data_IF_958221050759
#
_entry.id   IF_958221050759
#
_cell.length_a   1.000
_cell.length_b   1.000
_cell.length_c   1.000
_cell.angle_alpha   90.00
_cell.angle_beta   90.00
_cell.angle_gamma   90.00
#
_symmetry.space_group_name_H-M   'P 1'
#
loop_
_entity.id
_entity.type
_entity.pdbx_description
1 polymer ?
#
# COMPACT_ATOMS: atom_id res chain seq x y z
N UNK A 1 -14.26 16.80 5.47
CA UNK A 1 -14.52 15.49 4.77
C UNK A 1 -14.29 14.25 6.10
N UNK A 2 -12.70 14.95 6.38
CA UNK A 2 -12.45 13.45 7.26
C UNK A 2 -12.73 13.99 8.76
N UNK A 3 -13.31 14.67 9.57
CA UNK A 3 -13.93 14.96 10.84
C UNK A 3 -14.71 14.27 11.26
N UNK A 4 -14.17 13.65 12.51
CA UNK A 4 -15.12 12.82 12.88
C UNK A 4 -15.19 11.43 12.28
N UNK A 5 -14.53 11.10 11.10
CA UNK A 5 -14.21 9.74 10.45
C UNK A 5 -14.03 8.25 10.83
N UNK A 6 -14.58 7.69 11.01
CA UNK A 6 -13.75 6.31 11.56
C UNK A 6 -13.11 5.59 11.01
N UNK A 7 -11.71 5.30 10.61
CA UNK A 7 -10.79 4.99 9.82
C UNK A 7 -9.95 3.95 10.65
N UNK A 8 -10.27 2.83 9.68
CA UNK A 8 -9.09 1.79 10.42
C UNK A 8 -7.53 1.84 8.67
N UNK A 9 -6.25 2.01 9.23
CA UNK A 9 -5.25 2.34 8.86
C UNK A 9 -4.69 1.00 8.38
N UNK A 10 -4.33 -0.16 7.74
CA UNK A 10 -3.48 -1.37 7.78
C UNK A 10 -2.16 -0.64 7.45
N UNK A 11 -1.66 -1.48 8.19
CA UNK A 11 0.35 -1.07 7.82
C UNK A 11 0.17 0.32 8.36
N UNK A 12 -0.17 0.84 9.17
CA UNK A 12 -0.41 2.15 9.76
C UNK A 12 1.06 2.46 11.19
N UNK A 13 1.80 1.28 11.21
CA UNK A 13 2.97 1.74 11.92
C UNK A 13 3.74 2.03 11.48
N UNK A 14 3.69 2.46 10.13
CA UNK A 14 5.26 2.27 9.41
C UNK A 14 5.05 3.04 8.35
N UNK A 15 5.87 3.60 7.53
CA UNK A 15 6.37 4.26 6.31
C UNK A 15 5.31 4.74 5.94
N UNK A 16 4.62 4.81 4.43
CA UNK A 16 3.61 5.59 3.52
C UNK A 16 2.52 5.40 4.85
N UNK A 17 2.18 4.53 5.25
CA UNK A 17 1.04 3.88 6.12
C UNK A 17 0.67 5.12 7.32
N UNK A 18 1.70 4.99 7.79
CA UNK A 18 1.85 5.82 8.90
C UNK A 18 1.58 7.36 8.92
N UNK A 19 2.24 7.72 7.45
CA UNK A 19 2.26 9.12 6.47
C UNK A 19 0.79 9.61 6.97
N UNK A 20 -0.26 8.42 6.02
CA UNK A 20 -1.58 8.45 6.02
C UNK A 20 -2.29 9.08 7.47
N UNK A 21 -1.79 8.14 8.18
CA UNK A 21 -2.53 7.53 9.83
C UNK A 21 -2.39 9.35 9.81
N UNK A 22 -0.89 10.22 10.29
CA UNK A 22 -0.52 11.24 10.74
C UNK A 22 -1.88 12.93 9.92
N UNK A 23 -1.72 12.80 8.67
CA UNK A 23 -2.38 13.10 7.87
C UNK A 23 -4.20 12.84 8.18
N UNK A 24 -4.61 12.08 8.32
CA UNK A 24 -5.90 11.72 8.70
C UNK A 24 -6.40 11.80 10.28
N UNK A 25 -5.59 11.59 11.20
CA UNK A 25 -5.67 12.05 12.59
C UNK A 25 -5.50 13.89 12.50
N UNK A 26 -4.95 14.31 11.91
CA UNK A 26 -4.69 15.91 12.01
C UNK A 26 -5.74 16.54 10.71
N UNK A 27 -6.78 15.83 10.38
CA UNK A 27 -7.74 16.26 9.72
C UNK A 27 -8.96 15.80 10.59
N UNK A 28 -8.91 15.57 11.77
CA UNK A 28 -9.89 15.27 12.87
C UNK A 28 -10.87 14.13 12.72
N UNK A 29 -10.00 12.90 11.77
CA UNK A 29 -10.15 11.52 11.63
C UNK A 29 -10.18 11.01 12.84
N UNK A 30 -10.90 10.06 13.29
CA UNK A 30 -10.61 9.19 14.21
C UNK A 30 -10.03 7.57 13.62
N UNK A 31 -8.54 7.49 13.87
CA UNK A 31 -8.18 6.41 13.35
C UNK A 31 -7.39 5.29 14.32
N UNK A 32 -7.56 4.12 13.78
CA UNK A 32 -7.59 2.62 13.98
C UNK A 32 -6.08 2.27 12.95
N UNK A 33 -4.54 2.25 13.78
CA UNK A 33 -3.88 1.85 13.34
C UNK A 33 -3.70 0.45 13.50
N UNK A 34 -3.55 -0.10 11.95
CA UNK A 34 -3.32 -1.58 12.65
C UNK A 34 -1.21 -1.94 11.72
N UNK A 35 -0.67 -2.74 12.81
CA UNK A 35 0.59 -2.99 12.47
C UNK A 35 0.76 -4.68 13.84
N UNK A 36 1.62 -5.23 13.03
CA UNK A 36 1.98 -6.95 13.42
C UNK A 36 2.26 -6.86 14.62
N UNK A 37 3.25 -6.06 14.94
CA UNK A 37 3.77 -6.03 16.40
C UNK A 37 3.40 -4.98 17.31
N UNK A 38 3.23 -5.54 18.79
CA UNK A 38 2.71 -4.94 19.69
C UNK A 38 3.72 -3.34 20.23
N UNK A 39 4.93 -3.67 19.69
CA UNK A 39 5.76 -2.51 20.29
C UNK A 39 5.90 -1.60 18.90
N UNK A 40 5.77 -1.82 17.32
CA UNK A 40 5.28 -1.03 16.55
C UNK A 40 4.10 0.08 16.73
N UNK A 41 3.09 -0.55 17.52
CA UNK A 41 2.07 -0.40 17.34
C UNK A 41 2.43 0.98 18.18
N UNK A 42 2.60 0.69 19.35
CA UNK A 42 2.80 1.66 20.69
C UNK A 42 3.94 2.56 20.50
N UNK A 43 5.30 2.68 19.38
CA UNK A 43 5.85 3.45 19.11
C UNK A 43 5.06 4.26 17.86
N UNK A 44 4.46 4.11 17.24
CA UNK A 44 3.72 4.79 16.00
C UNK A 44 2.29 5.82 17.08
N UNK A 45 1.88 5.05 18.02
CA UNK A 45 0.79 6.24 18.22
C UNK A 45 1.47 7.30 19.17
N UNK A 46 2.83 6.61 20.24
CA UNK A 46 3.17 8.04 20.74
C UNK A 46 3.72 9.08 19.45
N UNK A 47 3.87 8.72 18.40
CA UNK A 47 4.33 9.93 17.43
C UNK A 47 3.35 9.90 16.80
N UNK A 48 2.19 9.68 16.03
CA UNK A 48 0.71 9.78 16.52
C UNK A 48 0.27 10.76 17.23
N UNK A 49 -0.12 10.84 18.01
CA UNK A 49 -0.38 11.68 19.66
C UNK A 49 -0.14 13.37 19.59
N UNK A 50 0.74 13.20 18.58
CA UNK A 50 1.44 14.91 17.88
C UNK A 50 0.91 15.50 17.18
N UNK A 51 -0.14 14.74 16.46
CA UNK A 51 -0.80 15.09 15.08
C UNK A 51 -2.33 15.35 15.47
N UNK A 52 -2.60 14.60 16.55
CA UNK A 52 -4.29 14.53 17.61
C UNK A 52 -4.03 13.52 17.96
N UNK A 53 -5.62 13.79 19.30
CA UNK A 53 -5.55 12.45 20.61
C UNK A 53 -6.67 11.76 19.78
N UNK A 54 -7.26 11.73 18.36
CA UNK A 54 -7.92 10.59 18.28
C UNK A 54 -7.19 9.21 17.34
N UNK A 55 -6.17 8.47 18.03
CA UNK A 55 -5.57 7.74 17.52
C UNK A 55 -5.78 6.54 18.41
N UNK A 56 -6.03 5.16 18.21
CA UNK A 56 -6.02 3.68 18.49
C UNK A 56 -4.74 2.90 17.90
N UNK A 57 -4.59 2.01 18.54
CA UNK A 57 -4.19 0.75 17.55
C UNK A 57 -4.47 -0.29 18.09
N UNK A 58 -4.08 -1.63 17.09
CA UNK A 58 -3.94 -2.91 17.51
C UNK A 58 -2.99 -3.38 16.44
N UNK A 59 -2.62 -4.35 17.01
CA UNK A 59 -1.44 -5.51 16.75
C UNK A 59 -2.52 -7.24 16.32
N UNK A 60 -1.95 -7.04 14.99
CA UNK A 60 -2.47 -8.25 14.19
C UNK A 60 -1.60 -8.42 12.80
N UNK A 61 -1.75 -9.28 12.41
CA UNK A 61 -1.14 -10.36 11.05
C UNK A 61 -1.77 -10.70 10.52
N UNK A 62 -2.92 -9.41 9.57
CA UNK A 62 -3.22 -9.71 8.63
C UNK A 62 -3.31 -11.01 7.50
N UNK A 63 -2.59 -11.15 7.49
CA UNK A 63 -2.38 -12.61 6.73
C UNK A 63 -2.77 -13.76 6.77
N UNK A 64 -3.22 -13.92 8.38
CA UNK A 64 -3.95 -15.11 9.26
C UNK A 64 -5.10 -14.84 9.16
N UNK A 65 -6.03 -16.38 8.76
CA UNK A 65 -7.94 -16.02 8.51
C UNK A 65 -8.19 -16.02 9.98
N UNK A 66 -9.19 -15.38 9.49
CA UNK A 66 -10.10 -14.30 10.74
C UNK A 66 -9.44 -13.39 11.48
N UNK A 67 -8.18 -12.51 11.73
CA UNK A 67 -7.38 -11.45 11.91
C UNK A 67 -8.24 -10.13 11.52
N UNK A 68 -8.92 -10.47 10.32
CA UNK A 68 -9.78 -9.29 9.74
C UNK A 68 -11.08 -8.79 10.29
N UNK A 69 -11.89 -9.68 10.70
CA UNK A 69 -12.71 -9.83 11.51
C UNK A 69 -12.80 -8.95 13.10
N UNK A 70 -11.40 -9.85 13.52
CA UNK A 70 -10.97 -9.30 14.57
C UNK A 70 -10.83 -7.89 14.70
N UNK A 71 -9.84 -7.55 13.75
CA UNK A 71 -9.69 -6.06 13.99
C UNK A 71 -10.50 -5.02 13.32
N UNK A 72 -11.89 -5.41 12.60
CA UNK A 72 -12.75 -4.78 12.55
C UNK A 72 -13.90 -4.78 14.01
N UNK A 73 -14.27 -5.57 14.68
CA UNK A 73 -14.88 -5.67 15.92
C UNK A 73 -13.83 -4.96 17.06
N UNK A 74 -12.37 -4.60 16.95
CA UNK A 74 -11.93 -3.99 17.52
C UNK A 74 -12.01 -2.01 17.64
N UNK A 75 -12.09 -2.07 15.89
CA UNK A 75 -12.45 -0.57 15.22
C UNK A 75 -14.09 -0.18 15.91
N UNK A 76 -14.98 -1.43 16.29
CA UNK A 76 -16.54 -1.01 16.73
C UNK A 76 -16.38 -0.95 18.13
N UNK A 77 -15.68 -1.40 18.47
CA UNK A 77 -15.87 -1.13 20.00
C UNK A 77 -14.61 -0.12 20.30
N UNK A 78 -13.65 0.54 20.01
CA UNK A 78 -13.28 1.59 20.13
C UNK A 78 -13.73 3.01 19.70
N UNK A 79 -13.96 2.97 18.51
CA UNK A 79 -14.48 3.87 17.78
C UNK A 79 -15.73 4.15 16.90
N UNK A 80 -17.00 2.96 17.35
CA UNK A 80 -18.09 2.91 17.39
C UNK A 80 -18.47 2.68 15.69
N UNK A 81 -17.63 2.02 15.12
CA UNK A 81 -17.91 2.09 13.59
C UNK A 81 -16.69 1.99 12.55
N UNK A 82 -17.14 1.76 11.25
CA UNK A 82 -15.88 1.55 10.80
C UNK A 82 -16.35 2.56 9.43
N UNK A 83 -15.73 4.12 8.91
CA UNK A 83 -16.25 4.46 7.88
C UNK A 83 -15.03 4.67 6.63
N UNK A 84 -14.06 4.24 6.94
CA UNK A 84 -13.36 3.97 5.64
C UNK A 84 -12.34 3.29 6.17
N UNK A 85 -11.61 2.61 5.11
CA UNK A 85 -10.32 1.26 5.22
C UNK A 85 -9.28 1.71 4.20
N UNK A 86 -8.10 2.06 4.57
CA UNK A 86 -6.76 2.29 3.90
C UNK A 86 -5.98 0.99 3.82
N UNK A 87 -6.24 -0.06 2.97
CA UNK A 87 -4.92 -0.81 3.09
C UNK A 87 -3.65 -0.67 2.61
N UNK A 88 -3.06 -0.39 3.26
CA UNK A 88 -1.63 -0.28 3.35
C UNK A 88 -0.69 -1.05 4.06
N UNK A 89 -0.82 -2.03 4.05
CA UNK A 89 0.06 -3.45 4.46
C UNK A 89 0.70 -3.74 3.34
N UNK A 90 1.84 -4.25 3.31
CA UNK A 90 2.84 -4.91 2.20
C UNK A 90 3.96 -5.18 2.42
N UNK A 91 4.57 -6.00 1.41
CA UNK A 91 6.00 -6.34 1.56
C UNK A 91 6.33 -6.02 -0.11
N UNK A 92 7.39 -5.29 0.06
CA UNK A 92 8.33 -5.46 -1.71
C UNK A 92 9.68 -5.86 -1.11
N UNK A 93 10.44 -6.63 -2.38
CA UNK A 93 11.87 -7.81 -2.40
C UNK A 93 12.53 -7.54 -3.35
N UNK A 94 13.43 -7.89 -3.30
CA UNK A 94 14.53 -8.05 -4.81
C UNK A 94 14.56 -9.35 -4.79
N UNK A 95 14.53 -10.26 -5.97
CA UNK A 95 14.87 -11.18 -5.73
C UNK A 95 14.77 -11.80 -7.33
N UNK A 96 15.09 -12.81 -8.49
CA UNK A 96 14.89 -13.24 -9.95
C UNK A 96 13.49 -14.00 -9.52
N UNK A 97 12.83 -13.54 -10.92
CA UNK A 97 11.57 -14.38 -10.68
C UNK A 97 12.13 -15.87 -11.16
N UNK A 98 12.84 -16.20 -11.62
CA UNK A 98 13.17 -17.72 -11.94
C UNK A 98 13.94 -18.61 -11.10
N UNK A 99 14.52 -17.97 -9.53
CA UNK A 99 15.07 -18.67 -8.89
C UNK A 99 13.97 -17.88 -7.24
N UNK A 100 12.64 -17.43 -7.54
CA UNK A 100 11.48 -17.22 -6.59
C UNK A 100 11.08 -19.16 -6.81
N UNK A 101 11.33 -19.39 -5.14
CA UNK A 101 9.94 -20.42 -4.86
C UNK A 101 8.45 -20.29 -4.82
N UNK A 102 7.39 -21.07 -4.96
CA UNK A 102 6.08 -20.89 -4.64
C UNK A 102 6.05 -20.93 -3.32
N UNK A 103 6.89 -20.79 -2.05
CA UNK A 103 6.59 -20.47 -0.65
C UNK A 103 6.98 -18.82 -0.75
N UNK A 104 8.06 -18.85 -1.48
CA UNK A 104 8.43 -17.14 -0.79
C UNK A 104 7.09 -16.42 -2.07
N UNK A 105 6.94 -16.56 -3.50
CA UNK A 105 5.47 -15.82 -4.02
C UNK A 105 4.18 -15.70 -2.97
N UNK A 106 3.97 -17.38 -2.34
CA UNK A 106 3.02 -16.88 -1.44
C UNK A 106 3.34 -16.14 -0.07
N UNK A 107 4.25 -15.70 0.07
CA UNK A 107 4.68 -14.56 1.39
C UNK A 107 4.35 -12.92 0.70
N UNK A 108 5.04 -12.86 -0.94
CA UNK A 108 4.38 -11.85 -1.40
C UNK A 108 2.59 -11.77 -1.21
N UNK A 109 1.99 -12.64 -1.43
CA UNK A 109 0.69 -12.85 -1.80
C UNK A 109 -0.14 -12.66 -0.14
N UNK A 110 0.42 -13.21 0.58
CA UNK A 110 -0.31 -13.31 1.61
C UNK A 110 -0.06 -11.53 2.01
N UNK A 111 1.18 -11.13 2.34
CA UNK A 111 1.37 -9.70 2.49
C UNK A 111 0.99 -8.57 1.79
N UNK A 112 0.57 -8.57 0.60
CA UNK A 112 0.04 -7.65 -0.49
C UNK A 112 -1.76 -8.20 -0.96
N UNK A 113 -2.19 -9.29 -0.67
CA UNK A 113 -3.44 -9.69 -1.09
C UNK A 113 -4.10 -10.25 -0.32
N UNK A 114 -3.73 -10.84 0.09
CA UNK A 114 -4.48 -11.36 1.48
C UNK A 114 -4.99 -11.29 2.43
N UNK A 115 -3.43 -10.57 3.12
CA UNK A 115 -4.37 -9.35 4.41
C UNK A 115 -5.05 -7.92 3.80
N UNK A 116 -5.28 -7.51 2.65
CA UNK A 116 -5.86 -6.91 2.14
C UNK A 116 -7.52 -7.37 1.79
N UNK A 117 -7.55 -8.49 1.35
CA UNK A 117 -8.82 -9.52 1.25
C UNK A 117 -9.25 -9.55 2.90
N UNK A 118 -8.78 -10.25 3.53
CA UNK A 118 -9.24 -10.34 4.59
C UNK A 118 -10.07 -9.05 5.58
N UNK A 119 -9.27 -8.05 5.86
CA UNK A 119 -9.44 -6.56 6.49
C UNK A 119 -10.94 -6.13 5.68
N UNK A 120 -10.84 -5.91 3.79
CA UNK A 120 -11.72 -5.43 3.16
C UNK A 120 -12.98 -6.38 3.31
N UNK A 121 -12.86 -7.67 3.47
CA UNK A 121 -14.11 -8.82 3.55
C UNK A 121 -14.37 -8.77 4.92
N UNK A 122 -13.97 -7.91 5.65
CA UNK A 122 -14.78 -7.90 7.40
C UNK A 122 -15.21 -5.99 7.40
N UNK A 123 -14.77 -5.24 6.77
CA UNK A 123 -15.38 -4.28 6.59
C UNK A 123 -16.21 -3.58 5.80
N UNK A 124 -16.08 -4.10 4.54
CA UNK A 124 -17.01 -4.31 3.54
C UNK A 124 -18.68 -3.52 3.87
N UNK A 125 -19.31 -4.32 4.65
CA UNK A 125 -20.89 -3.96 4.76
C UNK A 125 -20.52 -2.69 6.07
N UNK A 126 -19.66 -2.40 6.80
CA UNK A 126 -19.53 -1.04 7.58
C UNK A 126 -19.22 0.09 6.63
N UNK A 127 -18.63 -0.05 5.79
CA UNK A 127 -17.60 0.87 4.86
C UNK A 127 -18.77 1.32 3.35
N UNK A 128 -19.91 0.49 3.26
CA UNK A 128 -20.73 0.56 2.51
C UNK A 128 -21.80 1.63 3.02
N UNK A 129 -22.19 1.03 4.56
CA UNK A 129 -23.27 1.89 5.12
C UNK A 129 -23.01 3.28 5.35
N UNK A 130 -21.80 3.44 5.41
CA UNK A 130 -20.84 4.84 5.89
C UNK A 130 -21.06 5.39 4.03
N UNK A 131 -21.21 4.56 3.19
CA UNK A 131 -20.80 5.26 1.94
C UNK A 131 -19.75 5.54 1.99
N UNK A 132 -18.76 5.44 2.03
CA UNK A 132 -16.98 5.15 2.31
C UNK A 132 -15.97 5.07 1.40
N UNK A 133 -14.83 5.10 1.77
CA UNK A 133 -13.98 4.51 1.17
C UNK A 133 -13.04 3.77 1.53
N UNK A 134 -12.91 2.86 0.14
CA UNK A 134 -11.62 1.64 0.31
C UNK A 134 -10.38 2.12 -0.10
N UNK A 135 -9.35 2.13 0.08
CA UNK A 135 -8.13 2.79 -0.51
C UNK A 135 -7.05 1.43 -0.29
N UNK A 136 -6.73 1.20 -1.44
CA UNK A 136 -5.52 0.25 -1.76
C UNK A 136 -3.92 0.93 -2.16
N UNK A 137 -3.22 0.74 -1.39
CA UNK A 137 -2.02 1.24 -1.94
C UNK A 137 -1.05 0.13 -2.37
N UNK A 138 -1.30 0.17 -4.47
CA UNK A 138 -0.55 -0.67 -5.40
C UNK A 138 0.52 -0.17 -4.92
N UNK A 139 1.01 0.18 -6.52
CA UNK A 139 2.32 0.43 -7.07
C UNK A 139 2.28 0.26 -8.22
N UNK A 140 3.49 1.30 -9.04
CA UNK A 140 3.85 1.15 -10.52
C UNK A 140 4.44 -0.36 -10.87
N UNK A 141 5.13 -1.35 -9.93
CA UNK A 141 5.39 -2.49 -10.17
C UNK A 141 4.27 -3.39 -10.36
N UNK A 142 2.98 -2.75 -10.28
CA UNK A 142 2.13 -3.47 -10.77
C UNK A 142 1.41 -3.25 -12.00
N UNK A 143 1.81 -2.31 -12.57
CA UNK A 143 1.55 -1.62 -13.97
C UNK A 143 2.71 -2.27 -14.86
N UNK A 144 4.09 -2.13 -14.28
CA UNK A 144 5.09 -2.22 -15.23
C UNK A 144 6.11 -3.04 -14.37
N UNK A 145 6.84 -3.95 -15.32
CA UNK A 145 7.14 -4.79 -14.21
C UNK A 145 9.07 -4.35 -14.59
N UNK A 146 9.51 -4.48 -13.54
CA UNK A 146 11.30 -3.99 -13.50
C UNK A 146 11.55 -5.31 -13.28
N UNK A 147 13.16 -5.35 -13.76
CA UNK A 147 13.95 -6.37 -13.20
C UNK A 147 14.40 -6.87 -11.66
N UNK A 148 14.27 -7.66 -10.88
CA UNK A 148 14.92 -8.05 -9.36
C UNK A 148 13.07 -7.95 -8.87
N UNK A 149 11.95 -7.36 -9.12
CA UNK A 149 10.93 -7.32 -9.04
C UNK A 149 9.56 -8.24 -9.18
N UNK A 150 9.87 -9.26 -9.86
CA UNK A 150 9.36 -9.80 -10.42
C UNK A 150 7.69 -10.68 -9.43
N UNK A 151 8.28 -10.91 -8.53
CA UNK A 151 7.05 -11.69 -7.03
C UNK A 151 5.94 -10.66 -6.59
N UNK A 152 6.73 -9.16 -6.32
CA UNK A 152 6.49 -8.01 -6.36
C UNK A 152 5.08 -7.89 -6.95
N UNK A 153 6.03 -7.70 -8.48
CA UNK A 153 4.82 -7.04 -9.37
C UNK A 153 4.13 -8.17 -9.42
N UNK A 154 3.83 -9.17 -9.54
CA UNK A 154 2.55 -10.45 -9.18
C UNK A 154 1.47 -9.96 -8.17
N UNK A 155 2.03 -9.93 -7.22
CA UNK A 155 0.72 -9.54 -6.10
C UNK A 155 0.63 -7.99 -5.94
N UNK A 156 1.26 -7.01 -6.54
CA UNK A 156 0.85 -5.73 -6.81
C UNK A 156 -0.38 -5.89 -7.80
N UNK A 157 -0.16 -6.71 -8.92
CA UNK A 157 -0.79 -6.89 -10.36
C UNK A 157 -1.94 -8.00 -9.43
N UNK A 158 -2.07 -8.71 -9.09
CA UNK A 158 -3.46 -9.16 -8.47
C UNK A 158 -3.92 -8.36 -7.19
N UNK A 159 -3.41 -7.51 -6.16
CA UNK A 159 -3.90 -6.40 -5.89
C UNK A 159 -4.49 -5.36 -6.44
N UNK A 160 -4.32 -5.39 -7.77
CA UNK A 160 -4.95 -4.07 -8.74
C UNK A 160 -6.30 -4.57 -9.03
N UNK A 161 -6.61 -6.31 -9.68
CA UNK A 161 -7.46 -7.17 -10.16
C UNK A 161 -8.37 -6.94 -8.97
N UNK A 162 -8.15 -7.46 -7.73
CA UNK A 162 -8.55 -7.46 -7.11
C UNK A 162 -9.39 -6.19 -5.89
N UNK A 163 -8.83 -4.77 -6.49
CA UNK A 163 -9.56 -3.78 -6.24
C UNK A 163 -11.00 -3.41 -7.36
N UNK A 164 -10.32 -3.82 -8.92
CA UNK A 164 -11.11 -3.67 -9.22
C UNK A 164 -12.66 -4.97 -9.06
N UNK A 165 -12.33 -5.81 -8.82
CA UNK A 165 -13.57 -6.33 -8.82
C UNK A 165 -14.56 -6.09 -7.17
N UNK A 166 -13.58 -5.52 -6.17
CA UNK A 166 -14.57 -5.14 -4.94
C UNK A 166 -15.36 -3.91 -5.17
N UNK A 167 -14.55 -2.60 -6.60
CA UNK A 167 -15.18 -1.56 -7.41
C UNK A 167 -16.50 -1.80 -7.78
N UNK A 168 -16.64 -3.06 -8.28
CA UNK A 168 -17.76 -3.20 -8.97
C UNK A 168 -18.93 -3.81 -7.83
N UNK A 169 -18.08 -4.31 -7.05
CA UNK A 169 -19.40 -5.07 -5.79
C UNK A 169 -20.02 -3.50 -4.81
N UNK A 170 -18.89 -3.22 -4.75
CA UNK A 170 -19.26 -1.89 -3.72
C UNK A 170 -19.72 -0.41 -4.34
N UNK A 171 -19.64 -0.23 -5.59
CA UNK A 171 -20.29 0.26 -6.50
C UNK A 171 -21.54 1.12 -6.39
N UNK A 172 -22.39 0.07 -6.63
CA UNK A 172 -23.66 -0.44 -6.49
C UNK A 172 -24.38 0.07 -4.60
N UNK A 173 -23.94 0.23 -4.15
CA UNK A 173 -23.86 0.05 -2.80
C UNK A 173 -23.19 1.55 -2.00
N UNK A 174 -22.67 2.60 -3.12
CA UNK A 174 -22.22 3.67 -2.71
C UNK A 174 -20.83 4.04 -2.34
N UNK A 175 -20.23 2.50 -1.63
CA UNK A 175 -18.96 3.16 -1.62
C UNK A 175 -18.27 3.09 -2.62
N UNK A 176 -16.89 3.82 -2.62
CA UNK A 176 -15.84 4.32 -3.42
C UNK A 176 -14.37 3.60 -3.31
N UNK A 177 -14.27 3.22 -3.73
CA UNK A 177 -13.09 2.31 -4.02
C UNK A 177 -11.91 2.73 -5.07
N UNK A 178 -10.62 3.07 -4.03
CA UNK A 178 -9.09 3.82 -4.92
C UNK A 178 -8.39 3.16 -5.17
N UNK A 179 -7.75 2.81 -6.47
CA UNK A 179 -6.50 2.28 -6.06
C UNK A 179 -5.34 3.30 -6.59
N UNK A 180 -4.46 3.01 -5.43
CA UNK A 180 -2.96 4.29 -6.05
C UNK A 180 -2.02 3.73 -6.20
N UNK A 181 -1.25 3.89 -7.33
CA UNK A 181 -0.25 2.86 -7.87
C UNK A 181 1.48 4.27 -8.40
N UNK A 182 1.31 4.17 -6.35
CA UNK A 182 2.84 4.97 -6.38
C UNK A 182 3.89 4.46 -7.35
N UNK A 183 5.30 5.41 -7.49
CA UNK A 183 6.70 4.88 -7.89
C UNK A 183 7.45 5.09 -6.42
N UNK A 184 8.50 4.72 -6.55
CA UNK A 184 9.26 4.80 -4.94
C UNK A 184 9.13 5.86 -4.76
N UNK A 185 8.51 5.70 -2.74
CA UNK A 185 8.67 6.78 -1.68
C UNK A 185 9.57 7.10 -1.29
N UNK A 186 9.91 8.38 -1.00
CA UNK A 186 10.77 8.37 0.26
C UNK A 186 10.36 8.19 1.58
N UNK A 187 11.11 7.72 2.44
CA UNK A 187 11.15 7.82 3.67
C UNK A 187 10.48 9.03 4.82
N UNK A 188 9.70 9.12 5.52
CA UNK A 188 9.59 10.62 5.99
C UNK A 188 10.84 10.56 7.22
N UNK A 189 10.99 11.39 7.30
CA UNK A 189 12.03 11.59 8.91
C UNK A 189 11.50 11.28 10.16
N UNK A 190 10.30 11.26 10.72
CA UNK A 190 9.33 10.82 11.64
C UNK A 190 8.89 9.56 11.71
N UNK A 191 8.96 8.73 10.41
CA UNK A 191 8.64 7.49 10.58
C UNK A 191 9.53 6.86 11.54
N UNK A 192 8.46 5.91 12.56
CA UNK A 192 9.53 5.43 13.88
C UNK A 192 10.16 3.85 12.86
N UNK A 193 10.11 3.96 11.98
CA UNK A 193 10.84 2.58 11.36
C UNK A 193 11.59 2.68 10.39
N UNK A 194 12.18 4.12 10.51
CA UNK A 194 12.66 4.19 8.92
C UNK A 194 14.36 4.14 8.80
N UNK A 195 14.89 3.56 9.87
CA UNK A 195 16.19 2.79 10.27
C UNK A 195 16.14 1.47 10.06
N UNK A 196 15.20 0.32 10.67
CA UNK A 196 14.95 -0.47 9.96
C UNK A 196 14.84 -1.18 8.28
N UNK A 197 14.26 -0.43 8.03
CA UNK A 197 14.13 -0.37 6.48
C UNK A 197 14.57 -0.09 5.15
N UNK A 198 15.96 0.40 5.89
CA UNK A 198 17.08 1.08 5.13
C UNK A 198 17.98 0.12 4.43
N UNK A 199 18.05 -1.22 5.31
CA UNK A 199 18.69 -2.33 5.25
C UNK A 199 18.09 -3.68 4.47
N UNK A 200 16.65 -3.63 4.67
CA UNK A 200 16.26 -4.92 4.09
C UNK A 200 16.45 -5.17 2.39
N UNK A 201 16.70 -4.05 1.63
CA UNK A 201 16.87 -4.44 0.03
C UNK A 201 18.49 -4.99 -0.05
N UNK A 202 19.13 -3.94 0.76
CA UNK A 202 20.70 -4.65 0.66
C UNK A 202 20.70 -6.07 1.25
N UNK A 203 19.85 -6.07 2.29
CA UNK A 203 19.99 -8.32 2.73
C UNK A 203 19.51 -8.45 1.35
N UNK A 204 18.36 -8.43 0.79
CA UNK A 204 17.76 -9.12 -0.42
C UNK A 204 18.72 -9.63 -1.65
N UNK A 205 19.25 -8.39 -1.50
CA UNK A 205 20.53 -8.42 -2.68
C UNK A 205 21.75 -8.95 -2.78
N UNK A 206 22.17 -9.37 -1.16
CA UNK A 206 23.31 -10.09 -0.96
C UNK A 206 23.21 -11.40 -0.90
N UNK A 207 22.04 -11.70 -0.16
CA UNK A 207 21.14 -12.92 -0.34
C UNK A 207 20.60 -13.62 -1.66
N UNK A 208 20.47 -13.28 -2.55
CA UNK A 208 20.27 -13.49 -3.84
C UNK A 208 21.34 -13.28 -4.88
N UNK A 209 22.63 -12.91 -4.71
CA UNK A 209 23.43 -12.28 -5.62
C UNK A 209 23.24 -11.44 -6.43
N UNK A 210 22.59 -10.50 -6.18
CA UNK A 210 21.86 -9.67 -7.14
C UNK A 210 23.01 -8.18 -7.53
N UNK A 211 23.45 -8.03 -8.48
CA UNK A 211 23.82 -6.26 -8.67
C UNK A 211 23.46 -5.27 -7.26
N UNK A 212 24.40 -5.01 -7.17
CA UNK A 212 24.56 -3.47 -5.68
C UNK A 212 23.21 -2.24 -6.31
N UNK A 213 23.16 -2.35 -7.78
CA UNK A 213 22.05 -1.34 -8.21
C UNK A 213 20.75 -2.05 -7.79
N UNK A 214 20.33 -3.12 -7.81
CA UNK A 214 19.45 -3.74 -7.48
C UNK A 214 18.55 -3.50 -6.72
N UNK A 215 19.36 -3.10 -5.09
CA UNK A 215 19.20 -2.79 -4.17
C UNK A 215 18.21 -1.23 -4.16
N UNK A 216 18.65 -0.28 -5.46
CA UNK A 216 17.87 0.92 -5.68
C UNK A 216 16.12 0.80 -5.54
N UNK A 217 15.74 1.78 -4.56
CA UNK A 217 14.42 1.90 -4.79
C UNK A 217 13.95 2.37 -6.38
N UNK A 218 12.90 1.66 -6.65
CA UNK A 218 12.30 1.74 -8.22
C UNK A 218 13.03 0.57 -9.50
N UNK A 219 13.98 -0.58 -8.42
CA UNK A 219 15.13 -1.21 -9.28
C UNK A 219 16.05 -0.13 -9.88
N UNK A 220 16.09 -0.99 -10.92
CA UNK A 220 17.13 -0.04 -12.13
C UNK A 220 16.20 1.24 -12.83
N UNK A 221 15.17 0.96 -12.66
CA UNK A 221 14.61 2.79 -13.22
C UNK A 221 14.93 3.98 -12.34
N UNK A 222 15.73 4.34 -12.68
CA UNK A 222 15.89 6.18 -11.83
C UNK A 222 14.11 6.88 -11.96
N UNK A 223 13.61 6.51 -11.47
CA UNK A 223 12.48 7.14 -10.94
C UNK A 223 12.77 8.22 -9.82
N UNK A 224 13.05 9.35 -9.66
CA UNK A 224 12.79 9.99 -8.54
C UNK A 224 11.41 10.01 -7.24
N UNK A 225 12.22 9.54 -6.25
CA UNK A 225 11.46 9.57 -5.08
C UNK A 225 10.27 10.61 -4.56
N UNK A 226 9.05 10.22 -4.70
CA UNK A 226 7.92 10.92 -4.32
C UNK A 226 8.30 10.90 -2.57
N UNK A 227 7.80 12.17 -2.25
CA UNK A 227 7.47 12.96 -1.38
C UNK A 227 6.00 12.16 -0.50
N UNK A 228 6.55 11.85 0.73
CA UNK A 228 4.98 11.07 1.28
C UNK A 228 3.98 11.98 1.68
N UNK A 229 4.01 12.96 2.22
CA UNK A 229 3.20 14.04 2.92
C UNK A 229 2.35 14.28 1.59
N UNK A 230 3.34 15.17 0.43
CA UNK A 230 2.69 15.30 -1.07
C UNK A 230 1.42 14.01 -1.50
N UNK A 231 2.37 13.00 -1.56
CA UNK A 231 1.21 11.67 -1.86
C UNK A 231 0.23 11.37 -1.24
N UNK A 232 0.24 11.94 0.49
CA UNK A 232 -0.67 11.68 1.52
C UNK A 232 -1.99 12.81 1.09
N UNK A 233 -1.38 13.58 1.05
CA UNK A 233 -2.32 15.12 0.38
C UNK A 233 -3.33 14.63 -1.06
N UNK A 234 -2.57 14.19 -2.23
CA UNK A 234 -3.08 13.51 -2.97
C UNK A 234 -3.65 12.73 -3.06
N UNK A 235 -3.82 11.75 -2.08
CA UNK A 235 -4.58 10.67 -2.21
C UNK A 235 -5.68 10.88 -1.39
N UNK A 236 -5.63 11.40 -0.45
CA UNK A 236 -7.10 12.37 0.28
C UNK A 236 -8.08 13.35 -0.38
N UNK A 237 -6.73 14.25 -1.21
CA UNK A 237 -7.97 14.68 -2.85
C UNK A 237 -8.64 13.62 -3.38
N UNK A 238 -8.02 12.60 -4.07
CA UNK A 238 -9.01 11.42 -4.82
C UNK A 238 -9.82 11.22 -4.31
N UNK A 239 -9.43 10.40 -2.91
CA UNK A 239 -10.56 10.27 -2.55
C UNK A 239 -11.71 11.10 -2.37
N UNK A 240 -11.88 12.06 -1.84
CA UNK A 240 -12.54 13.13 -1.79
C UNK A 240 -13.09 13.79 -3.52
N UNK A 241 -12.20 13.30 -4.61
CA UNK A 241 -12.97 13.41 -6.09
C UNK A 241 -13.43 12.29 -6.49
N UNK A 242 -14.10 11.55 -5.67
CA UNK A 242 -14.04 10.14 -5.66
C UNK A 242 -13.44 9.45 -7.06
N UNK A 243 -12.05 9.55 -7.47
CA UNK A 243 -11.32 9.05 -8.25
C UNK A 243 -10.93 7.93 -8.26
N UNK A 244 -11.06 6.53 -9.09
CA UNK A 244 -11.27 5.32 -9.69
C UNK A 244 -9.36 4.83 -8.74
N UNK A 245 -8.73 5.52 -9.81
CA UNK A 245 -7.60 5.17 -9.22
C UNK A 245 -6.46 6.68 -9.49
N UNK A 246 -5.32 6.70 -8.87
CA UNK A 246 -4.21 7.40 -9.17
C UNK A 246 -2.82 7.07 -8.99
N UNK A 247 -2.37 6.97 -10.38
CA UNK A 247 -1.04 6.68 -10.48
C UNK A 247 0.07 8.01 -10.48
N UNK A 248 1.11 7.76 -9.81
CA UNK A 248 2.17 8.95 -9.31
C UNK A 248 3.82 8.14 -9.50
N UNK A 249 4.58 9.01 -10.53
CA UNK A 249 3.79 10.18 -11.49
C UNK A 249 3.42 10.07 -12.43
N UNK A 250 2.29 11.05 -12.93
CA UNK A 250 1.51 10.82 -14.02
C UNK A 250 1.47 10.07 -15.50
N UNK A 251 2.93 10.92 -15.78
CA UNK A 251 3.63 10.23 -17.11
C UNK A 251 3.69 8.49 -16.97
N UNK A 252 3.85 7.67 -15.82
CA UNK A 252 4.27 6.49 -15.89
C UNK A 252 2.15 5.59 -15.95
N UNK A 253 1.03 6.54 -15.55
CA UNK A 253 0.37 6.23 -16.27
C UNK A 253 -0.29 6.19 -18.53
N UNK A 254 0.52 7.29 -18.64
CA UNK A 254 1.05 7.19 -20.29
C UNK A 254 1.96 5.87 -20.58
N UNK A 255 2.75 5.72 -20.06
CA UNK A 255 3.70 4.36 -20.54
C UNK A 255 3.30 3.16 -20.21
N UNK A 256 2.16 3.06 -19.03
CA UNK A 256 1.51 1.37 -19.32
C UNK A 256 0.45 1.64 -19.61
N UNK A 257 -0.32 2.56 -20.45
CA UNK A 257 -1.44 2.78 -21.50
C UNK A 257 -0.71 2.42 -22.71
N UNK A 258 0.60 3.02 -23.19
CA UNK A 258 1.42 2.50 -24.37
C UNK A 258 1.54 1.10 -24.53
N UNK A 259 1.85 0.71 -23.62
CA UNK A 259 2.23 -0.65 -23.19
C UNK A 259 1.23 -1.68 -23.33
N UNK A 260 0.04 -1.17 -22.66
CA UNK A 260 -1.32 -2.10 -23.32
C UNK A 260 -1.84 -2.11 -24.65
N UNK A 261 -1.92 -0.69 -24.92
CA UNK A 261 -1.99 -0.52 -27.06
C UNK A 261 -1.09 -1.20 -27.92
N UNK A 262 0.26 -0.77 -27.83
CA UNK A 262 1.28 -1.55 -29.05
C UNK A 262 2.30 -2.67 -27.28
N UNK A 263 1.64 -3.55 -27.37
CA UNK A 263 2.66 -4.75 -26.23
C UNK A 263 3.91 -4.67 -27.15
N UNK A 264 4.30 -5.26 -28.22
CA UNK A 264 4.92 -5.62 -28.50
C UNK A 264 6.28 -4.37 -28.55
N UNK A 265 5.89 -3.26 -29.22
CA UNK A 265 7.07 -2.05 -28.73
C UNK A 265 6.82 -1.55 -27.69
N UNK A 266 6.18 -1.69 -26.76
CA UNK A 266 5.93 -1.44 -25.49
C UNK A 266 7.08 -2.35 -24.71
N UNK A 267 6.81 -3.50 -24.53
CA UNK A 267 7.80 -4.27 -23.72
C UNK A 267 9.62 -4.57 -24.48
N UNK A 268 9.38 -4.14 -25.72
CA UNK A 268 10.80 -3.81 -26.38
C UNK A 268 11.44 -3.05 -25.75
N UNK A 269 10.95 -1.75 -25.44
CA UNK A 269 11.31 -0.27 -25.09
C UNK A 269 11.53 -0.45 -23.82
N UNK A 270 10.52 -1.08 -22.61
CA UNK A 270 10.76 -1.50 -21.07
C UNK A 270 12.00 -2.51 -21.38
N UNK A 271 11.97 -3.32 -21.89
CA UNK A 271 13.17 -4.03 -21.62
C UNK A 271 14.83 -3.43 -21.99
N UNK A 272 15.02 -2.52 -23.13
CA UNK A 272 15.93 -1.86 -23.72
C UNK A 272 16.25 -0.71 -22.59
N UNK A 273 15.13 0.14 -21.72
CA UNK A 273 15.14 0.97 -21.03
C UNK A 273 15.99 0.03 -19.26
N UNK A 274 15.48 -1.13 -18.99
CA UNK A 274 15.58 -1.52 -18.42
C UNK A 274 17.01 -2.60 -18.08
N UNK A 275 17.54 -2.67 -19.34
CA UNK A 275 19.00 -2.99 -19.49
C UNK A 275 20.11 -1.78 -19.47
N UNK A 276 19.68 -0.26 -19.92
CA UNK A 276 20.20 0.75 -19.90
C UNK A 276 20.85 1.05 -18.74
N UNK A 277 20.55 0.36 -17.39
CA UNK A 277 20.98 0.79 -15.94
C UNK A 277 22.08 -0.38 -15.65
N UNK A 278 22.64 -1.42 -16.53
CA UNK A 278 23.98 -2.49 -16.54
C UNK A 278 24.98 -1.71 -16.70
#
# INVERSE_FOLDING_TARGET
MWHDRRVIVTGGTAGFGFVLARHLVAAGAQVLVVGRSSEGVRLALAALETAGRNVRGVAADLARPGEGRRVVGECLRMLGGVDDLFCCVGRSGRQRMLATTAAELREFLDANLFAALEITRAAADDVAAAKGHVVYIGSLAGKLVVPYMGAYSVAKSALAAFADAVRLELAPRGAHVLLVSPGPIRRAGDDPAAERAADRYAADVARSGLPADAASPGGTAALRRLDPDDLARRVLDACRRRRSELTVPGSARFLAGLIEWFPEAGRRWLARVASRGR
#
